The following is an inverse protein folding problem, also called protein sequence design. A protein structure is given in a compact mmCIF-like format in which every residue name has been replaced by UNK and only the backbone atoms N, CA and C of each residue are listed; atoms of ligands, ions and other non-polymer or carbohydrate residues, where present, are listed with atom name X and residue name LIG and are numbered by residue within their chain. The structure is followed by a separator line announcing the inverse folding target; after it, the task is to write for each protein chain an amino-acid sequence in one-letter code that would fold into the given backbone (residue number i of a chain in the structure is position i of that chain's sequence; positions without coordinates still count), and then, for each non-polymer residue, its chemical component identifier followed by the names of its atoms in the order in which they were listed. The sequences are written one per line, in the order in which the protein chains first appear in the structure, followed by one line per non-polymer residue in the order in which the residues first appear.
data_IF_997444726917
#
_entry.id   IF_997444726917
#
_cell.length_a   1.000
_cell.length_b   1.000
_cell.length_c   1.000
_cell.angle_alpha   90.00
_cell.angle_beta   90.00
_cell.angle_gamma   90.00
#
_symmetry.space_group_name_H-M   'P 1'
#
loop_
_entity.id
_entity.type
_entity.pdbx_description
1 polymer ?
#
# COMPACT_ATOMS: atom_id res chain seq x y z
N UNK A 1 -14.14 0.45 6.19
CA UNK A 1 -14.79 0.55 4.57
C UNK A 1 -13.57 0.17 3.73
N UNK A 2 -14.33 -0.74 2.17
CA UNK A 2 -12.96 -0.93 1.67
C UNK A 2 -13.66 -0.61 0.02
N UNK A 3 -12.78 -0.82 -0.78
CA UNK A 3 -12.66 0.14 -2.04
C UNK A 3 -12.43 -0.91 -3.08
N UNK A 4 -12.98 -1.07 -3.99
CA UNK A 4 -12.35 -1.65 -5.10
C UNK A 4 -10.97 -1.50 -5.71
N UNK A 5 -10.24 -1.53 -6.77
CA UNK A 5 -9.25 -1.25 -7.31
C UNK A 5 -9.79 -0.25 -8.06
N UNK A 6 -10.55 -0.04 -8.91
CA UNK A 6 -11.33 1.18 -9.56
C UNK A 6 -11.88 2.22 -8.56
N UNK A 7 -12.38 1.69 -7.77
CA UNK A 7 -12.39 3.36 -6.75
C UNK A 7 -11.27 3.77 -6.23
N UNK A 8 -10.34 3.03 -5.94
CA UNK A 8 -8.70 3.45 -5.32
C UNK A 8 -8.15 4.11 -6.58
N UNK A 9 -8.56 3.69 -7.63
CA UNK A 9 -7.52 4.44 -8.99
C UNK A 9 -8.23 5.55 -9.32
N UNK A 10 -9.43 6.21 -8.79
CA UNK A 10 -9.91 6.93 -9.06
C UNK A 10 -9.91 8.28 -7.86
N UNK A 11 -10.06 7.69 -6.57
CA UNK A 11 -9.58 8.40 -5.47
C UNK A 11 -8.56 8.63 -5.39
N UNK A 12 -7.26 8.33 -5.77
CA UNK A 12 -5.90 8.43 -5.62
C UNK A 12 -5.11 9.08 -6.56
N UNK A 13 -6.11 9.27 -7.86
CA UNK A 13 -5.27 9.56 -9.34
C UNK A 13 -4.32 8.92 -9.77
N UNK A 14 -4.27 7.65 -9.59
CA UNK A 14 -3.59 6.46 -10.17
C UNK A 14 -4.19 5.32 -10.59
N UNK A 15 -3.46 4.75 -11.60
CA UNK A 15 -4.01 4.06 -12.56
C UNK A 15 -4.26 2.70 -11.82
N UNK A 16 -5.52 1.56 -12.37
CA UNK A 16 -5.45 0.57 -11.63
C UNK A 16 -3.90 -0.35 -12.20
N UNK A 17 -4.04 -0.30 -13.34
CA UNK A 17 -2.34 -0.73 -13.88
C UNK A 17 -1.30 -0.43 -12.71
N UNK A 18 -1.36 0.31 -12.43
CA UNK A 18 -0.36 0.91 -10.98
C UNK A 18 -0.46 0.09 -9.98
N UNK A 19 -1.56 0.37 -9.29
CA UNK A 19 -2.15 -0.58 -8.24
C UNK A 19 -1.91 -1.73 -8.57
N UNK A 20 -1.97 -2.87 -9.39
CA UNK A 20 -1.72 -4.21 -9.75
C UNK A 20 -0.18 -4.03 -9.88
N UNK A 21 0.28 -3.21 -10.24
CA UNK A 21 1.93 -3.25 -10.39
C UNK A 21 2.61 -3.21 -8.98
N UNK A 22 1.95 -2.48 -7.70
CA UNK A 22 2.66 -2.00 -6.79
C UNK A 22 2.39 -3.60 -5.75
N UNK A 23 0.95 -4.17 -6.13
CA UNK A 23 0.44 -5.64 -5.56
C UNK A 23 1.89 -6.66 -5.87
N UNK A 24 2.32 -6.87 -7.25
CA UNK A 24 3.10 -7.32 -7.88
C UNK A 24 4.89 -7.32 -7.57
N UNK A 25 5.36 -6.17 -6.62
CA UNK A 25 6.23 -6.32 -6.13
C UNK A 25 6.10 -5.91 -4.86
N UNK A 26 5.02 -6.25 -3.99
CA UNK A 26 5.21 -6.14 -2.81
C UNK A 26 4.92 -4.71 -2.17
N UNK A 27 4.70 -3.68 -2.82
CA UNK A 27 4.71 -2.59 -2.63
C UNK A 27 3.40 -1.96 -1.63
N UNK A 28 2.29 -2.67 -2.53
CA UNK A 28 0.87 -2.29 -1.56
C UNK A 28 0.09 -3.54 -1.88
N UNK A 29 -0.11 -4.26 -1.28
CA UNK A 29 -0.81 -5.53 -1.35
C UNK A 29 -2.58 -5.00 -1.26
N UNK A 30 -3.49 -5.85 -1.64
CA UNK A 30 -4.73 -5.59 -1.57
C UNK A 30 -4.70 -6.16 0.06
N UNK A 31 -6.36 -5.11 0.62
CA UNK A 31 -6.74 -6.22 1.46
C UNK A 31 -6.75 -7.78 1.66
N UNK A 32 -8.06 -8.30 0.85
CA UNK A 32 -7.95 -9.59 0.01
C UNK A 32 -8.24 -9.44 -1.37
N UNK A 33 -7.99 -10.68 -2.34
CA UNK A 33 -8.84 -10.33 -3.39
C UNK A 33 -9.58 -12.04 -3.37
N UNK A 34 -10.70 -11.58 -4.26
CA UNK A 34 -11.93 -12.37 -4.38
C UNK A 34 -11.62 -13.21 -4.98
N UNK A 35 -12.40 -14.83 -5.18
CA UNK A 35 -12.56 -15.81 -6.28
C UNK A 35 -12.21 -15.32 -7.26
N UNK A 36 -13.15 -14.54 -8.05
CA UNK A 36 -13.31 -13.75 -9.28
C UNK A 36 -11.77 -12.95 -9.77
N UNK A 37 -11.00 -12.85 -8.67
CA UNK A 37 -9.68 -12.31 -8.96
C UNK A 37 -9.86 -10.39 -8.65
N UNK A 38 -10.90 -10.43 -8.29
CA UNK A 38 -11.06 -8.46 -8.09
C UNK A 38 -10.24 -8.22 -6.91
N UNK A 39 -9.31 -7.06 -6.59
CA UNK A 39 -8.71 -6.57 -5.79
C UNK A 39 -9.83 -5.82 -4.64
N UNK A 40 -9.62 -5.56 -3.02
CA UNK A 40 -10.22 -4.85 -2.61
C UNK A 40 -9.24 -4.01 -1.21
N UNK A 41 -9.24 -3.52 -0.83
CA UNK A 41 -8.30 -2.10 -0.45
C UNK A 41 -9.20 -1.72 0.80
N UNK A 42 -8.61 -1.61 2.00
CA UNK A 42 -8.76 -1.21 3.57
C UNK A 42 -8.69 0.22 3.56
N UNK A 43 -9.02 0.76 4.25
CA UNK A 43 -8.23 2.26 4.90
C UNK A 43 -6.63 2.16 5.42
N UNK A 44 -6.36 0.60 6.10
CA UNK A 44 -5.32 0.72 5.81
C UNK A 44 -4.56 0.97 4.74
N UNK A 45 -4.62 0.89 3.69
CA UNK A 45 -3.91 0.59 2.55
C UNK A 45 -3.94 1.97 1.79
N UNK A 46 -5.39 2.17 1.91
CA UNK A 46 -5.54 4.02 1.20
C UNK A 46 -4.32 4.76 1.70
N UNK A 47 -4.11 4.44 3.89
CA UNK A 47 -3.45 5.10 4.38
C UNK A 47 -1.62 4.77 3.32
N UNK A 48 -1.64 3.84 3.51
CA UNK A 48 0.04 3.48 2.82
C UNK A 48 -0.27 3.65 1.37
N UNK A 49 -1.28 3.91 0.42
CA UNK A 49 -0.85 4.67 -0.94
C UNK A 49 -0.65 5.91 -0.47
N UNK A 50 -0.74 6.46 -0.05
CA UNK A 50 -0.36 7.97 0.04
C UNK A 50 0.55 8.48 0.93
N UNK A 51 1.10 7.57 1.54
CA UNK A 51 2.61 7.50 1.93
C UNK A 51 3.37 7.00 0.88
N UNK A 52 3.15 6.36 -0.20
CA UNK A 52 3.45 5.89 -1.73
C UNK A 52 3.58 7.05 -2.58
N UNK A 53 2.75 7.85 -2.22
CA UNK A 53 2.58 9.14 -3.57
C UNK A 53 3.19 9.86 -3.15
N UNK A 54 3.04 9.95 -2.09
CA UNK A 54 3.77 11.63 -0.67
C UNK A 54 5.64 11.33 -1.21
N UNK A 55 5.72 9.66 -1.21
CA UNK A 55 7.22 9.74 -1.46
C UNK A 55 7.49 9.89 -3.25
N UNK A 56 6.99 9.23 -3.95
CA UNK A 56 6.90 9.34 -5.45
C UNK A 56 6.95 10.96 -5.92
N UNK A 57 5.99 12.00 -5.30
CA UNK A 57 6.61 13.42 -5.36
C UNK A 57 7.53 14.08 -5.35
N UNK A 58 8.27 13.04 -4.21
CA UNK A 58 9.61 13.78 -3.58
C UNK A 58 10.59 13.16 -4.63
N UNK A 59 10.34 12.06 -5.52
CA UNK A 59 11.43 11.43 -6.41
C UNK A 59 12.07 10.38 -5.92
N UNK A 60 11.59 9.48 -4.73
CA UNK A 60 12.21 8.52 -4.30
C UNK A 60 11.86 7.29 -5.10
N UNK A 61 12.20 6.50 -5.66
CA UNK A 61 12.05 5.50 -6.40
C UNK A 61 11.30 4.24 -5.55
N UNK A 62 10.74 3.21 -6.21
CA UNK A 62 10.20 2.32 -5.68
C UNK A 62 10.37 1.36 -4.38
N UNK A 63 11.70 1.07 -4.84
CA UNK A 63 12.57 0.24 -4.24
C UNK A 63 12.89 0.67 -2.77
N UNK A 64 13.23 2.09 -2.89
CA UNK A 64 13.37 2.81 -1.27
C UNK A 64 12.25 2.91 -0.71
N UNK A 65 11.16 3.07 -1.26
CA UNK A 65 9.76 3.57 -0.22
C UNK A 65 9.37 2.51 -0.09
N UNK A 66 9.30 0.98 -0.68
CA UNK A 66 9.26 -0.24 0.16
C UNK A 66 10.01 -0.59 1.08
N UNK A 67 11.46 -0.10 0.94
CA UNK A 67 12.32 -0.47 2.10
C UNK A 67 11.63 0.48 3.45
N UNK A 68 11.55 1.65 3.17
CA UNK A 68 11.14 2.78 4.08
C UNK A 68 9.79 2.10 4.79
N UNK A 69 8.41 1.72 4.56
CA UNK A 69 7.58 1.01 4.48
C UNK A 69 7.86 -0.31 5.58
N UNK A 70 8.70 -0.97 5.37
CA UNK A 70 9.27 -2.72 6.03
C UNK A 70 9.98 -2.19 7.14
N UNK A 71 10.74 -0.96 6.91
CA UNK A 71 11.05 -0.46 8.52
C UNK A 71 10.04 0.25 9.83
N UNK A 72 9.42 0.93 9.02
CA UNK A 72 8.19 1.23 9.88
C UNK A 72 7.47 0.05 10.59
N UNK A 73 7.41 -0.98 9.56
CA UNK A 73 6.41 -2.05 10.42
C UNK A 73 6.95 -2.67 10.96
N UNK A 74 8.69 -2.90 10.87
CA UNK A 74 9.49 -3.13 11.56
C UNK A 74 9.58 -2.78 13.18
N UNK A 75 9.72 -1.44 13.13
CA UNK A 75 10.10 -0.72 14.32
C UNK A 75 8.57 -0.64 15.30
N UNK A 76 6.90 -0.54 14.73
CA UNK A 76 6.30 -0.87 15.22
C UNK A 76 5.82 -2.47 15.84
N UNK A 77 6.35 -3.21 15.45
CA UNK A 77 6.26 -4.49 15.92
C UNK A 77 7.10 -4.64 17.25
N UNK A 78 8.46 -4.13 17.09
CA UNK A 78 9.03 -3.57 18.15
C UNK A 78 9.04 -3.25 19.55
N UNK A 79 8.42 -2.15 19.04
CA UNK A 79 7.69 -1.67 19.75
C UNK A 79 6.80 -1.96 20.65
N UNK A 80 5.51 -2.96 20.63
CA UNK A 80 5.23 -3.53 20.74
C UNK A 80 5.32 -4.86 21.71
N UNK A 81 6.18 -5.82 21.01
CA UNK A 81 7.36 -6.47 21.79
C UNK A 81 7.87 -6.35 23.01
N UNK A 82 8.13 -4.92 23.26
CA UNK A 82 9.32 -4.45 24.06
C UNK A 82 8.19 -3.80 25.64
N UNK A 83 7.14 -3.72 24.93
CA UNK A 83 5.78 -3.47 26.01
C UNK A 83 5.14 -4.96 26.34
N UNK A 84 5.30 -5.77 26.35
CA UNK A 84 5.28 -7.19 26.83
C UNK A 84 5.99 -7.59 27.97
#
# INVERSE_FOLDING_TARGET
MEYSIRELSQMAGVSARTLRYYDEIGLLKPLYVTEAGYRYYGEKEVDILQQILFYRERKFDLKSIKKMLCEDDLDRMRALEEHL
#
